data_IF_262869990680
#
_entry.id   IF_262869990680
#
_cell.length_a   1.000
_cell.length_b   1.000
_cell.length_c   1.000
_cell.angle_alpha   90.00
_cell.angle_beta   90.00
_cell.angle_gamma   90.00
#
_symmetry.space_group_name_H-M   'P 1'
#
loop_
_entity.id
_entity.type
_entity.pdbx_description
1 polymer ?
#
# COMPACT_ATOMS: atom_id res chain seq x y z
N UNK A 1 19.81 24.53 -26.39
CA UNK A 1 18.58 23.65 -26.10
C UNK A 1 18.97 22.55 -25.92
N UNK A 2 18.49 21.75 -25.42
CA UNK A 2 18.99 20.36 -25.46
C UNK A 2 18.35 19.20 -26.01
N UNK A 3 19.68 18.70 -26.90
CA UNK A 3 18.52 17.97 -28.05
C UNK A 3 18.17 16.29 -27.24
N UNK A 4 17.07 16.70 -26.89
CA UNK A 4 16.31 15.54 -26.56
C UNK A 4 16.10 14.24 -27.87
N UNK A 5 16.72 12.86 -27.43
CA UNK A 5 16.44 11.71 -28.30
C UNK A 5 15.07 11.96 -28.23
N UNK A 6 13.92 11.68 -27.43
CA UNK A 6 13.21 11.65 -27.59
C UNK A 6 11.75 12.80 -26.57
N UNK A 7 10.59 12.62 -26.72
CA UNK A 7 9.57 13.25 -26.82
C UNK A 7 9.75 13.39 -25.15
N UNK A 8 9.50 13.85 -24.37
CA UNK A 8 9.16 13.93 -22.85
C UNK A 8 7.58 13.73 -22.38
N UNK A 9 7.08 13.82 -22.95
CA UNK A 9 5.69 13.68 -23.08
C UNK A 9 5.39 12.39 -23.26
N UNK A 10 6.54 11.90 -24.38
CA UNK A 10 5.92 10.43 -25.06
C UNK A 10 6.23 9.67 -23.83
N UNK A 11 7.30 9.86 -23.63
CA UNK A 11 8.50 9.06 -22.19
C UNK A 11 7.32 9.06 -21.00
N UNK A 12 6.94 10.21 -20.29
CA UNK A 12 5.92 10.38 -19.50
C UNK A 12 4.73 9.62 -19.53
N UNK A 13 4.38 9.94 -21.06
CA UNK A 13 2.35 9.25 -20.72
C UNK A 13 2.87 7.24 -21.12
N UNK A 14 4.09 6.85 -21.79
CA UNK A 14 4.51 5.45 -21.33
C UNK A 14 4.85 4.98 -19.75
N UNK A 15 5.59 6.03 -19.25
CA UNK A 15 6.04 5.46 -18.00
C UNK A 15 4.67 5.13 -16.86
N UNK A 16 3.61 6.56 -17.03
CA UNK A 16 2.23 6.30 -16.46
C UNK A 16 1.83 4.98 -16.94
N UNK A 17 1.86 4.94 -18.24
CA UNK A 17 0.44 3.62 -18.18
C UNK A 17 1.75 2.25 -17.83
N UNK A 18 3.08 2.16 -17.70
CA UNK A 18 3.93 1.27 -17.39
C UNK A 18 2.91 0.99 -15.81
N UNK A 19 3.33 2.32 -15.09
CA UNK A 19 3.46 2.68 -13.98
C UNK A 19 1.18 1.68 -13.15
N UNK A 20 0.44 1.81 -14.30
CA UNK A 20 -0.95 1.51 -13.73
C UNK A 20 -0.99 0.02 -14.50
N UNK A 21 -0.06 -0.20 -15.47
CA UNK A 21 -0.71 -1.63 -15.84
C UNK A 21 0.26 -2.75 -14.65
N UNK A 22 0.98 -2.24 -13.82
CA UNK A 22 1.71 -2.89 -12.90
C UNK A 22 0.70 -3.06 -11.69
N UNK A 23 0.43 -4.35 -11.30
CA UNK A 23 -0.02 -5.16 -10.02
C UNK A 23 1.21 -4.40 -8.86
N UNK A 24 0.48 -2.87 -8.24
CA UNK A 24 1.11 -2.38 -7.12
C UNK A 24 0.64 -1.87 -6.05
N UNK A 25 0.85 -1.63 -5.10
CA UNK A 25 0.41 -0.98 -3.66
C UNK A 25 -0.90 -0.27 -4.29
N UNK A 26 -0.69 0.52 -4.90
CA UNK A 26 -1.53 1.77 -5.44
C UNK A 26 -2.68 1.60 -5.43
N UNK A 27 -3.02 0.30 -5.72
CA UNK A 27 -4.23 -0.32 -6.16
C UNK A 27 -4.82 -0.63 -4.36
N UNK A 28 -4.07 -1.15 -3.96
CA UNK A 28 -4.42 -1.60 -2.40
C UNK A 28 -4.96 -0.22 -1.65
N UNK A 29 -5.02 1.25 -1.87
CA UNK A 29 -4.79 1.95 -1.22
C UNK A 29 -6.10 3.30 -1.75
N UNK A 30 -6.31 3.74 -0.93
CA UNK A 30 -7.14 5.16 -1.38
C UNK A 30 -6.16 6.11 -1.82
N UNK A 31 -6.41 6.83 -3.13
CA UNK A 31 -5.55 7.79 -3.67
C UNK A 31 -6.63 9.32 -3.45
N UNK A 32 -5.19 9.89 -2.76
CA UNK A 32 -6.12 11.28 -2.33
C UNK A 32 -5.05 12.43 -3.32
N UNK A 33 -5.65 13.16 -4.16
CA UNK A 33 -5.00 14.45 -4.74
C UNK A 33 -4.86 15.62 -4.36
N UNK A 34 -5.75 15.61 -3.31
CA UNK A 34 -5.91 17.49 -2.60
C UNK A 34 -4.88 18.24 -2.46
N UNK A 35 -3.72 17.57 -2.29
CA UNK A 35 -2.53 18.14 -2.48
C UNK A 35 -1.77 18.67 -3.77
N UNK A 36 -2.39 18.58 -4.85
CA UNK A 36 -1.80 18.43 -6.09
C UNK A 36 -1.75 19.90 -6.57
N UNK A 37 -3.21 20.77 -6.10
CA UNK A 37 -3.46 22.01 -6.03
C UNK A 37 -2.91 23.08 -5.42
N UNK A 38 -2.47 22.40 -3.94
CA UNK A 38 -2.05 23.63 -2.64
C UNK A 38 -0.28 23.52 -2.58
N UNK A 39 -0.29 25.00 -2.41
CA UNK A 39 1.62 25.03 -1.69
C UNK A 39 1.55 24.22 -0.77
N UNK A 40 3.16 23.66 -0.76
CA UNK A 40 3.17 22.83 0.68
C UNK A 40 3.50 21.47 0.53
N UNK A 41 4.53 20.73 1.33
CA UNK A 41 4.28 19.40 1.59
C UNK A 41 4.14 18.73 2.57
N UNK A 42 3.36 19.67 3.28
CA UNK A 42 2.91 18.68 4.81
C UNK A 42 1.25 18.49 4.69
N UNK A 43 0.54 17.21 4.61
CA UNK A 43 -0.92 17.01 5.33
C UNK A 43 -0.99 16.67 6.03
N UNK A 44 -1.95 17.76 7.02
CA UNK A 44 -2.31 17.34 8.60
C UNK A 44 -3.51 16.80 8.22
N UNK A 45 -3.86 15.32 9.04
CA UNK A 45 -4.69 14.96 9.48
C UNK A 45 -5.36 14.77 10.59
N UNK A 46 -6.48 15.28 10.71
CA UNK A 46 -7.16 15.28 11.83
C UNK A 46 -7.79 14.18 12.17
N UNK A 47 -7.40 12.92 13.16
CA UNK A 47 -8.26 12.07 13.36
C UNK A 47 -9.74 12.25 14.66
N UNK A 48 -10.98 12.33 14.62
CA UNK A 48 -11.75 12.47 15.14
C UNK A 48 -12.19 11.71 15.97
N UNK A 49 -11.88 11.19 17.38
CA UNK A 49 -13.20 10.30 18.44
C UNK A 49 -14.39 10.98 19.45
N UNK A 50 -15.51 10.59 18.58
CA UNK A 50 -16.80 11.30 19.21
C UNK A 50 -16.98 10.38 20.57
N UNK A 51 -17.59 10.70 21.66
CA UNK A 51 -17.54 10.24 22.90
C UNK A 51 -19.44 10.28 23.46
N UNK A 52 -20.06 9.68 23.40
CA UNK A 52 -21.24 10.36 24.03
C UNK A 52 -22.55 8.81 23.59
N UNK A 53 -23.33 8.63 24.37
CA UNK A 53 -24.18 7.34 24.84
C UNK A 53 -25.68 7.97 24.52
N UNK A 54 -26.67 7.18 23.16
CA UNK A 54 -27.91 7.58 23.06
C UNK A 54 -28.73 6.99 24.44
N UNK A 55 -29.41 7.46 25.45
CA UNK A 55 -29.89 7.57 26.43
C UNK A 55 -31.59 7.50 26.09
N UNK A 56 -32.33 6.83 26.73
CA UNK A 56 -33.96 6.99 26.60
C UNK A 56 -34.52 8.17 27.68
N UNK A 57 -34.81 8.82 27.70
CA UNK A 57 -35.73 9.81 28.46
C UNK A 57 -37.12 9.61 28.68
N UNK A 58 -37.00 9.73 30.16
CA UNK A 58 -38.71 9.88 30.43
C UNK A 58 -39.10 10.69 30.48
N UNK A 59 -40.36 11.17 30.24
CA UNK A 59 -41.30 12.45 30.10
C UNK A 59 -41.22 13.74 30.44
N UNK A 60 -40.16 14.66 30.54
CA UNK A 60 -40.00 16.02 31.61
C UNK A 60 -38.80 15.53 31.76
N UNK A 61 -38.10 14.43 31.89
CA UNK A 61 -36.33 14.88 31.90
C UNK A 61 -35.04 15.28 31.22
N UNK A 62 -34.28 16.33 31.57
CA UNK A 62 -32.99 16.24 30.41
C UNK A 62 -32.08 16.09 30.60
N UNK A 63 -31.23 16.19 29.33
CA UNK A 63 -30.06 15.00 29.19
C UNK A 63 -29.30 15.21 29.95
N UNK A 64 -28.87 13.60 30.39
CA UNK A 64 -27.61 13.23 31.53
C UNK A 64 -26.31 14.22 30.87
N UNK A 65 -25.15 14.06 31.82
CA UNK A 65 -24.15 14.29 31.44
C UNK A 65 -23.38 13.24 30.34
N UNK A 66 -23.95 12.13 30.35
CA UNK A 66 -23.45 10.35 29.27
C UNK A 66 -23.93 10.82 28.19
N UNK A 67 -25.47 11.51 27.90
CA UNK A 67 -25.96 11.63 26.60
C UNK A 67 -25.32 12.87 26.09
N UNK A 68 -24.68 13.55 26.32
CA UNK A 68 -23.66 14.91 26.08
C UNK A 68 -22.70 14.32 25.20
N UNK A 69 -22.94 14.52 23.95
CA UNK A 69 -21.45 13.75 23.63
C UNK A 69 -20.27 14.86 23.14
N UNK A 70 -18.98 15.00 23.34
CA UNK A 70 -17.90 15.53 22.99
C UNK A 70 -17.60 14.95 21.97
N UNK A 71 -16.01 15.70 21.04
CA UNK A 71 -15.33 14.93 20.25
C UNK A 71 -14.27 15.81 20.47
N UNK A 72 -13.43 14.73 20.47
CA UNK A 72 -11.76 14.81 20.80
C UNK A 72 -11.14 14.91 19.15
N UNK A 73 -10.40 15.86 19.34
CA UNK A 73 -8.97 15.57 17.54
C UNK A 73 -8.02 15.62 18.20
N UNK A 74 -7.22 14.89 16.87
CA UNK A 74 -5.76 14.62 16.89
C UNK A 74 -5.19 15.33 15.68
N UNK A 75 -4.61 16.03 15.75
CA UNK A 75 -3.96 16.48 14.34
C UNK A 75 -2.47 15.35 14.51
N UNK A 76 -2.25 14.86 13.36
CA UNK A 76 -1.16 13.85 12.80
C UNK A 76 -0.47 15.05 10.90
N UNK A 77 0.64 15.13 10.75
CA UNK A 77 1.28 15.80 10.04
C UNK A 77 2.04 14.42 9.28
N UNK A 78 1.50 14.59 8.27
CA UNK A 78 2.41 13.45 7.18
C UNK A 78 3.39 14.11 6.46
N UNK A 79 4.56 14.31 5.76
CA UNK A 79 5.53 15.03 5.11
C UNK A 79 5.44 14.54 3.73
N UNK A 80 4.96 15.24 2.60
CA UNK A 80 5.17 14.26 1.17
C UNK A 80 7.08 14.53 0.70
N UNK A 81 7.33 13.29 0.60
CA UNK A 81 8.78 13.04 0.31
C UNK A 81 8.65 12.76 -1.55
N UNK A 82 9.69 13.39 -1.89
CA UNK A 82 9.87 13.06 -3.52
C UNK A 82 10.92 12.08 -3.46
N UNK A 83 10.44 10.89 -4.36
CA UNK A 83 11.07 9.33 -4.91
C UNK A 83 11.37 9.93 -6.82
N UNK A 84 12.95 9.63 -6.67
CA UNK A 84 13.56 10.10 -8.36
C UNK A 84 14.20 8.59 -8.43
N UNK A 85 13.99 8.16 -9.56
CA UNK A 85 15.05 6.90 -10.24
C UNK A 85 15.78 7.64 -11.79
N UNK A 86 16.84 7.92 -11.40
CA UNK A 86 17.89 7.89 -12.72
C UNK A 86 18.31 6.54 -13.32
N UNK A 87 18.10 6.89 -15.02
CA UNK A 87 18.96 5.94 -15.40
C UNK A 87 19.66 6.23 -16.76
N UNK A 88 20.89 6.36 -16.99
CA UNK A 88 21.85 6.84 -17.93
C UNK A 88 22.34 5.43 -18.93
N UNK A 89 22.10 6.23 -20.05
CA UNK A 89 22.37 5.59 -21.10
C UNK A 89 23.69 6.08 -22.05
N UNK A 90 24.53 5.64 -23.07
CA UNK A 90 25.43 6.03 -23.77
C UNK A 90 25.22 6.23 -25.48
N UNK A 91 25.24 7.14 -26.30
CA UNK A 91 24.65 7.17 -27.53
C UNK A 91 25.18 5.69 -28.46
N UNK A 92 26.74 5.29 -27.54
CA UNK A 92 27.43 3.65 -28.51
C UNK A 92 26.43 2.61 -28.03
N UNK A 93 25.93 2.95 -27.04
CA UNK A 93 24.58 1.53 -27.21
C UNK A 93 23.09 1.81 -26.88
N UNK A 94 23.03 3.17 -27.68
CA UNK A 94 21.44 2.78 -28.35
C UNK A 94 21.76 2.77 -29.76
N UNK A 95 23.32 2.83 -30.54
CA UNK A 95 23.75 2.33 -31.65
C UNK A 95 23.61 1.10 -32.09
N UNK A 96 23.93 0.11 -30.66
CA UNK A 96 23.54 -1.14 -30.64
C UNK A 96 22.15 -1.59 -30.52
N UNK A 97 21.43 -1.06 -29.74
CA UNK A 97 20.46 -1.33 -29.79
C UNK A 97 19.41 -0.40 -29.38
N UNK A 98 18.16 0.03 -30.36
CA UNK A 98 17.76 0.93 -30.32
C UNK A 98 16.19 0.61 -29.23
N UNK A 99 16.45 -0.40 -29.10
CA UNK A 99 15.01 -0.78 -27.76
C UNK A 99 15.43 -0.37 -26.12
N UNK A 100 17.06 0.00 -26.06
CA UNK A 100 17.63 -0.16 -24.88
C UNK A 100 16.67 1.13 -23.86
N UNK A 101 16.51 1.84 -24.56
CA UNK A 101 15.49 3.58 -23.85
C UNK A 101 13.97 2.81 -23.09
N UNK A 102 13.49 1.64 -24.08
CA UNK A 102 12.24 0.89 -23.65
C UNK A 102 12.63 -0.06 -22.55
N UNK A 103 13.37 -0.54 -22.34
CA UNK A 103 13.97 -1.52 -21.06
C UNK A 103 14.43 -0.46 -20.12
N UNK A 104 14.75 0.50 -20.00
CA UNK A 104 15.93 1.11 -18.90
C UNK A 104 14.16 1.80 -18.52
N UNK A 105 13.28 2.19 -19.26
CA UNK A 105 12.07 2.70 -18.75
C UNK A 105 11.03 2.05 -18.46
N UNK A 106 11.27 0.42 -18.39
CA UNK A 106 10.77 -0.59 -17.88
C UNK A 106 11.63 -0.89 -16.30
N UNK A 107 12.81 -0.90 -16.66
CA UNK A 107 13.32 -1.02 -15.17
C UNK A 107 13.45 0.12 -14.02
N UNK A 108 13.42 1.43 -14.76
CA UNK A 108 13.24 2.15 -13.61
C UNK A 108 11.59 2.22 -13.10
N UNK A 109 10.44 2.32 -13.63
CA UNK A 109 9.18 1.87 -13.86
C UNK A 109 9.37 0.69 -12.62
N UNK A 110 9.17 -0.15 -12.79
CA UNK A 110 9.42 -1.35 -11.59
C UNK A 110 9.93 -1.09 -10.61
N UNK A 111 11.26 -0.22 -10.61
CA UNK A 111 11.86 0.10 -9.57
C UNK A 111 11.07 1.40 -8.55
N UNK A 112 10.29 2.30 -8.90
CA UNK A 112 9.62 3.07 -8.58
C UNK A 112 8.35 2.28 -7.93
N UNK A 113 7.70 1.57 -8.63
CA UNK A 113 6.58 0.63 -8.19
C UNK A 113 7.05 -0.41 -6.99
N UNK A 114 7.83 -0.89 -6.78
CA UNK A 114 8.55 -1.48 -5.43
C UNK A 114 8.62 -0.79 -4.39
N UNK A 115 9.45 0.67 -4.79
CA UNK A 115 9.42 1.66 -3.67
C UNK A 115 8.22 2.41 -3.02
N UNK A 116 7.37 2.25 -3.79
CA UNK A 116 5.91 2.62 -3.76
C UNK A 116 5.19 0.98 -2.44
N UNK A 117 5.45 0.19 -3.10
CA UNK A 117 4.95 -0.90 -2.38
C UNK A 117 5.94 -1.44 -0.84
N UNK A 118 7.12 -0.81 -0.49
CA UNK A 118 7.49 -0.67 0.55
C UNK A 118 7.28 0.07 1.38
N UNK A 119 6.96 1.50 0.89
CA UNK A 119 6.67 2.76 1.58
C UNK A 119 5.17 2.11 2.21
N UNK A 120 4.13 1.70 1.09
CA UNK A 120 2.98 0.89 1.81
C UNK A 120 2.91 0.10 3.10
N UNK A 121 4.10 -0.74 2.90
CA UNK A 121 3.96 -1.73 3.99
C UNK A 121 4.59 -1.36 4.98
N UNK A 122 5.22 0.02 5.18
CA UNK A 122 5.83 0.68 6.23
C UNK A 122 5.22 1.39 6.91
N UNK A 123 3.89 1.87 6.09
CA UNK A 123 3.18 3.01 6.78
C UNK A 123 2.13 1.60 7.48
N UNK A 124 1.81 0.46 6.89
CA UNK A 124 1.22 -0.21 8.11
C UNK A 124 2.19 -0.89 8.85
N UNK A 125 3.21 -1.09 8.80
CA UNK A 125 3.59 -1.44 10.41
C UNK A 125 4.23 0.42 11.42
N UNK A 126 3.53 1.29 10.66
CA UNK A 126 3.60 2.50 11.59
C UNK A 126 3.09 2.06 13.48
N UNK A 127 4.08 2.58 13.71
CA UNK A 127 3.92 2.41 16.01
C UNK A 127 3.41 3.64 16.22
N UNK A 128 2.87 3.21 17.54
CA UNK A 128 2.41 4.37 18.34
C UNK A 128 3.97 5.21 18.64
N UNK A 129 3.23 6.57 19.38
CA UNK A 129 4.48 7.64 19.94
C UNK A 129 5.66 7.16 20.92
N UNK A 130 5.06 5.95 21.57
CA UNK A 130 6.37 5.41 22.14
C UNK A 130 6.85 4.12 21.50
N UNK A 131 6.76 4.16 20.24
CA UNK A 131 7.54 3.24 19.16
C UNK A 131 8.16 2.03 19.92
N UNK A 132 6.64 1.17 20.61
CA UNK A 132 6.57 0.04 21.41
C UNK A 132 5.46 -1.14 20.33
N UNK A 133 4.00 0.07 19.95
CA UNK A 133 3.23 -1.03 20.05
C UNK A 133 2.74 -0.62 18.36
N UNK A 134 2.52 -0.98 17.60
CA UNK A 134 2.12 -1.61 16.36
C UNK A 134 0.26 -0.96 16.53
N UNK A 135 0.28 0.15 15.16
CA UNK A 135 -0.95 0.88 15.65
C UNK A 135 -2.15 -0.10 15.00
N UNK A 136 -1.77 -0.74 14.00
CA UNK A 136 -2.86 -1.86 13.58
C UNK A 136 -2.95 -3.00 14.62
N UNK A 137 -4.06 -3.50 14.84
CA UNK A 137 -4.46 -4.69 15.92
C UNK A 137 -3.64 -5.72 14.83
N UNK A 138 -2.96 -6.85 15.68
CA UNK A 138 -2.66 -8.18 15.34
C UNK A 138 -3.19 -9.60 15.96
N UNK A 139 -2.96 -10.38 14.79
CA UNK A 139 -2.94 -12.04 15.21
C UNK A 139 -1.98 -12.72 15.40
N UNK A 140 -1.74 -13.33 16.37
CA UNK A 140 -0.38 -13.80 16.37
C UNK A 140 -0.36 -15.85 16.07
N UNK A 141 0.09 -16.39 15.22
CA UNK A 141 0.27 -17.92 15.32
C UNK A 141 1.51 -18.47 15.81
N UNK A 142 1.43 -19.46 16.77
CA UNK A 142 2.85 -20.08 17.52
C UNK A 142 3.92 -20.33 16.52
N UNK A 143 5.20 -20.04 17.53
CA UNK A 143 6.46 -20.38 16.63
C UNK A 143 6.47 -21.88 16.16
N UNK A 144 7.13 -21.83 15.02
CA UNK A 144 7.46 -22.63 14.21
C UNK A 144 6.41 -23.53 13.18
N UNK A 145 5.34 -22.97 13.74
CA UNK A 145 3.83 -23.45 13.28
C UNK A 145 3.91 -22.60 11.32
N UNK A 146 2.72 -23.27 10.72
CA UNK A 146 3.04 -22.61 9.26
C UNK A 146 0.92 -21.87 9.79
N UNK A 147 1.37 -21.09 8.57
CA UNK A 147 0.01 -19.86 8.69
C UNK A 147 -0.91 -21.57 7.77
N UNK A 148 -2.29 -21.35 8.86
CA UNK A 148 -2.90 -21.78 8.72
C UNK A 148 -4.27 -20.82 8.04
N UNK A 149 -5.56 -21.79 8.02
CA UNK A 149 -6.81 -20.65 7.43
C UNK A 149 -7.16 -20.57 8.34
N UNK A 150 -7.58 -21.26 10.11
CA UNK A 150 -8.31 -20.68 11.06
C UNK A 150 -7.30 -19.54 11.35
N UNK A 151 -6.00 -19.19 11.25
CA UNK A 151 -5.24 -18.17 11.59
C UNK A 151 -6.24 -16.76 10.78
N UNK A 152 -6.46 -17.22 9.79
CA UNK A 152 -7.06 -16.08 8.63
C UNK A 152 -7.89 -15.25 9.40
N UNK A 153 -8.97 -16.14 9.50
CA UNK A 153 -10.42 -16.32 9.38
C UNK A 153 -10.16 -15.54 11.18
N UNK A 154 -9.35 -16.05 11.99
CA UNK A 154 -9.10 -15.31 13.66
C UNK A 154 -8.63 -13.32 12.96
N UNK A 155 -8.17 -13.24 12.18
CA UNK A 155 -8.12 -11.62 11.99
C UNK A 155 -9.08 -11.00 11.03
N UNK A 156 -9.78 -11.48 9.97
CA UNK A 156 -10.98 -11.43 9.91
C UNK A 156 -12.25 -11.05 10.68
N UNK A 157 -11.97 -11.72 11.83
CA UNK A 157 -12.89 -11.19 12.95
C UNK A 157 -12.35 -10.59 13.67
N UNK A 158 -11.04 -10.36 14.10
CA UNK A 158 -10.48 -9.16 14.72
C UNK A 158 -10.74 -7.66 14.01
N UNK A 159 -11.08 -7.58 12.49
CA UNK A 159 -11.16 -6.44 11.82
C UNK A 159 -12.83 -5.97 12.53
N UNK A 160 -13.52 -6.72 12.76
CA UNK A 160 -14.82 -6.50 13.31
C UNK A 160 -16.08 -5.62 12.49
N UNK A 161 -15.61 -5.97 11.28
CA UNK A 161 -16.23 -4.97 10.30
C UNK A 161 -17.81 -5.77 9.80
N UNK A 162 -18.88 -5.25 9.63
CA UNK A 162 -20.23 -5.42 9.91
C UNK A 162 -19.75 -5.85 7.49
N UNK A 163 -19.48 -5.21 6.97
CA UNK A 163 -19.33 -5.44 5.57
C UNK A 163 -17.78 -5.91 4.77
N UNK A 164 -18.11 -7.00 4.79
CA UNK A 164 -16.62 -7.58 4.24
C UNK A 164 -16.20 -7.71 2.89
N UNK A 165 -17.39 -6.96 2.07
CA UNK A 165 -17.08 -7.17 0.27
C UNK A 165 -15.74 -6.15 0.08
N UNK A 166 -15.55 -5.25 0.74
CA UNK A 166 -14.15 -4.13 0.69
C UNK A 166 -12.64 -4.73 1.34
N UNK A 167 -12.78 -5.73 1.79
CA UNK A 167 -11.59 -6.64 2.13
C UNK A 167 -10.79 -7.39 1.37
N UNK A 168 -9.28 -7.02 1.55
CA UNK A 168 -8.45 -8.26 0.99
C UNK A 168 -7.35 -8.65 1.33
N UNK A 169 -6.36 -9.79 1.56
CA UNK A 169 -5.72 -10.45 2.36
C UNK A 169 -4.34 -10.60 1.70
N UNK A 170 -3.69 -9.70 1.92
CA UNK A 170 -2.01 -9.94 1.60
C UNK A 170 -1.29 -11.17 2.53
N UNK A 171 -0.71 -11.77 1.72
CA UNK A 171 0.80 -12.79 2.36
C UNK A 171 1.59 -12.95 1.97
N UNK A 172 3.01 -13.08 2.54
CA UNK A 172 4.18 -13.18 1.99
C UNK A 172 4.34 -14.22 1.03
N UNK A 173 4.93 -14.33 0.37
CA UNK A 173 4.83 -15.38 -1.26
C UNK A 173 6.01 -16.53 -0.19
N UNK A 174 6.45 -16.57 0.89
CA UNK A 174 6.91 -17.68 1.28
C UNK A 174 6.07 -18.45 1.79
N UNK A 175 4.81 -17.96 2.33
CA UNK A 175 3.42 -18.97 3.10
C UNK A 175 2.65 -19.13 2.48
N UNK A 176 2.38 -18.94 1.07
CA UNK A 176 2.33 -19.31 0.05
C UNK A 176 2.01 -21.46 0.32
N UNK A 177 2.98 -21.25 -0.08
CA UNK A 177 3.12 -22.88 0.25
C UNK A 177 2.40 -23.97 1.55
N UNK A 178 2.52 -23.21 2.79
CA UNK A 178 2.24 -23.55 3.92
C UNK A 178 0.44 -23.64 3.44
N UNK A 179 -0.25 -22.33 3.39
CA UNK A 179 -1.58 -22.23 2.98
C UNK A 179 -1.81 -23.33 2.25
N UNK A 180 -1.41 -23.59 1.41
CA UNK A 180 -1.81 -24.44 -0.09
C UNK A 180 -1.86 -25.90 0.72
N UNK A 181 -1.16 -26.30 1.25
CA UNK A 181 -0.66 -27.38 2.53
C UNK A 181 -2.03 -27.85 3.23
N UNK A 182 -2.54 -26.90 4.01
CA UNK A 182 -3.69 -26.70 5.12
C UNK A 182 -4.41 -27.85 5.02
N UNK A 183 -5.30 -28.27 5.29
CA UNK A 183 -6.16 -29.49 5.10
C UNK A 183 -7.97 -28.42 5.26
N UNK A 184 -8.03 -27.63 5.37
CA UNK A 184 -8.91 -27.23 6.19
C UNK A 184 -8.89 -25.71 4.74
N UNK A 185 -7.83 -25.48 3.85
CA UNK A 185 -7.82 -24.39 3.01
C UNK A 185 -8.38 -25.20 1.85
N UNK A 186 -7.81 -26.66 1.53
CA UNK A 186 -7.94 -27.63 0.44
C UNK A 186 -9.50 -28.05 0.33
N UNK A 187 -10.15 -28.12 1.52
CA UNK A 187 -11.53 -28.31 1.79
C UNK A 187 -12.42 -27.41 1.71
N UNK A 188 -12.32 -26.08 1.91
CA UNK A 188 -12.71 -25.00 1.47
C UNK A 188 -12.65 -24.34 -0.19
N UNK A 189 -11.77 -25.17 -0.88
CA UNK A 189 -11.15 -24.67 -2.00
C UNK A 189 -11.41 -25.50 -3.15
N UNK A 190 -12.21 -26.77 -3.39
CA UNK A 190 -12.78 -27.86 -3.88
C UNK A 190 -13.18 -27.16 -5.69
N UNK A 191 -11.78 -27.34 -5.94
CA UNK A 191 -11.61 -27.94 -7.65
C UNK A 191 -11.18 -26.16 -8.38
N UNK A 192 -11.17 -25.12 -8.10
CA UNK A 192 -11.07 -24.11 -9.31
C UNK A 192 -9.52 -23.96 -9.19
N UNK A 193 -9.12 -23.32 -8.05
CA UNK A 193 -7.59 -23.02 -7.71
C UNK A 193 -6.64 -23.33 -7.82
N UNK A 194 -6.39 -24.87 -7.34
CA UNK A 194 -5.95 -25.63 -7.59
C UNK A 194 -4.94 -25.68 -9.33
N UNK A 195 -5.62 -25.67 -10.08
CA UNK A 195 -5.70 -26.05 -11.52
C UNK A 195 -4.80 -24.41 -12.10
N UNK A 196 -5.57 -23.19 -11.57
CA UNK A 196 -4.81 -22.16 -11.89
C UNK A 196 -4.15 -21.46 -11.52
N UNK A 197 -3.09 -21.90 -10.21
CA UNK A 197 -2.33 -21.86 -9.75
C UNK A 197 -2.35 -20.27 -9.02
N UNK A 198 -3.62 -19.76 -8.90
CA UNK A 198 -3.70 -18.54 -7.83
C UNK A 198 -3.82 -18.77 -6.33
N UNK A 199 -3.87 -18.11 -5.44
CA UNK A 199 -3.67 -18.12 -4.14
C UNK A 199 -5.41 -18.21 -3.39
N UNK A 200 -6.08 -18.01 -4.21
CA UNK A 200 -7.88 -18.21 -3.98
C UNK A 200 -8.32 -17.00 -2.98
N UNK A 201 -9.36 -17.92 -2.46
CA UNK A 201 -10.62 -16.80 -2.03
C UNK A 201 -10.44 -17.55 -0.69
N UNK A 202 -10.23 -16.62 0.51
CA UNK A 202 -10.70 -17.37 1.88
C UNK A 202 -11.95 -16.92 2.16
N UNK A 203 -12.79 -17.02 3.04
CA UNK A 203 -14.06 -17.04 3.32
C UNK A 203 -14.71 -15.88 2.39
N UNK A 204 -14.79 -15.88 1.07
CA UNK A 204 -15.25 -15.18 0.33
C UNK A 204 -14.28 -13.40 0.18
N UNK A 205 -13.15 -13.48 0.91
CA UNK A 205 -12.46 -13.19 1.01
C UNK A 205 -10.87 -13.28 -0.35
N UNK A 206 -10.76 -12.35 -1.29
CA UNK A 206 -9.30 -12.19 -2.48
C UNK A 206 -7.89 -12.36 -1.59
N UNK A 207 -7.38 -13.48 -1.79
CA UNK A 207 -5.75 -13.49 -1.27
C UNK A 207 -4.93 -13.35 -2.35
N UNK A 208 -3.89 -11.96 -1.86
CA UNK A 208 -2.86 -11.42 -2.61
C UNK A 208 -1.66 -12.51 -2.22
N UNK A 209 -0.58 -12.67 -2.96
CA UNK A 209 0.50 -13.39 -2.19
C UNK A 209 1.59 -12.35 -3.10
N UNK A 210 2.41 -11.54 -1.63
CA UNK A 210 3.57 -10.51 -2.45
C UNK A 210 5.12 -11.09 -1.82
N UNK A 211 5.84 -10.42 -2.89
CA UNK A 211 7.06 -10.70 -2.07
C UNK A 211 7.74 -9.67 -1.43
N UNK A 212 7.06 -8.58 -1.12
CA UNK A 212 7.51 -7.67 -0.08
C UNK A 212 7.21 -7.36 1.16
N UNK A 213 6.87 -8.20 1.49
CA UNK A 213 6.43 -8.98 2.86
C UNK A 213 7.53 -10.43 2.88
N UNK A 214 7.63 -10.18 4.02
CA UNK A 214 8.68 -11.75 4.56
C UNK A 214 7.88 -12.41 5.35
N UNK A 215 7.86 -11.38 6.51
CA UNK A 215 7.13 -12.47 8.35
C UNK A 215 5.88 -11.84 8.70
N UNK A 216 5.23 -11.00 7.76
CA UNK A 216 3.96 -10.57 8.05
C UNK A 216 2.81 -11.04 6.78
N UNK A 217 1.34 -11.08 7.85
CA UNK A 217 0.21 -10.63 6.65
C UNK A 217 -0.18 -9.31 7.28
N UNK A 218 -1.71 -8.99 6.15
CA UNK A 218 -2.62 -8.37 6.21
C UNK A 218 -4.16 -9.18 5.98
N UNK A 219 -4.53 -8.45 6.76
CA UNK A 219 -5.91 -8.02 6.52
C UNK A 219 -6.28 -6.90 6.60
N UNK A 220 -7.02 -5.92 5.54
CA UNK A 220 -7.36 -4.81 5.33
C UNK A 220 -8.05 -4.68 4.01
N UNK A 221 -8.91 -3.43 4.60
CA UNK A 221 -9.51 -2.36 3.55
C UNK A 221 -8.33 -1.51 2.98
N UNK A 222 -8.87 -1.13 1.83
CA UNK A 222 -8.43 0.13 1.14
C UNK A 222 -8.45 1.26 1.93
N UNK A 223 -8.98 1.73 2.56
CA UNK A 223 -9.76 2.77 3.75
C UNK A 223 -8.25 2.39 4.40
N UNK A 224 -7.35 1.99 4.99
CA UNK A 224 -6.72 1.28 6.51
C UNK A 224 -5.02 2.08 5.70
N UNK A 225 -4.96 2.60 4.45
CA UNK A 225 -3.77 3.63 3.98
C UNK A 225 -4.09 4.42 3.09
N UNK A 226 -4.02 5.89 3.07
CA UNK A 226 -4.12 6.47 2.11
C UNK A 226 -2.95 6.90 1.38
N UNK A 227 -2.70 6.53 0.22
CA UNK A 227 -1.62 7.68 -0.80
C UNK A 227 -2.07 9.36 -1.02
N UNK A 228 -0.97 10.04 -0.23
CA UNK A 228 -1.47 11.59 -0.94
C UNK A 228 -0.77 11.32 -1.90
N UNK A 229 -0.97 12.13 -3.15
CA UNK A 229 -0.45 12.47 -4.68
C UNK A 229 -0.33 14.01 -4.62
N UNK A 230 1.46 14.48 -3.95
CA UNK A 230 1.56 15.79 -4.57
C UNK A 230 1.99 16.18 -5.71
N UNK A 231 2.62 15.16 -6.47
CA UNK A 231 3.18 15.07 -8.04
C UNK A 231 2.94 13.97 -8.75
N UNK A 232 2.74 13.62 -9.91
CA UNK A 232 2.47 12.16 -10.44
C UNK A 232 3.86 12.35 -11.16
N UNK A 233 4.23 11.44 -11.77
CA UNK A 233 5.54 10.97 -12.46
C UNK A 233 5.55 11.94 -13.31
N UNK A 234 6.67 12.63 -13.28
CA UNK A 234 7.89 13.58 -14.19
C UNK A 234 8.55 12.81 -14.29
N UNK A 235 9.23 13.02 -16.65
CA UNK A 235 10.16 12.50 -16.96
C UNK A 235 10.54 13.95 -17.56
N UNK A 236 12.21 13.65 -16.58
CA UNK A 236 13.49 15.54 -17.17
C UNK A 236 14.18 14.26 -17.75
N UNK A 237 15.26 15.11 -19.03
CA UNK A 237 15.82 14.54 -19.56
C UNK A 237 17.01 15.33 -19.84
N UNK A 238 18.59 14.92 -19.66
CA UNK A 238 19.61 15.72 -19.61
C UNK A 238 20.59 14.91 -20.65
N UNK A 239 21.61 15.60 -21.03
CA UNK A 239 22.39 15.16 -22.57
C UNK A 239 23.74 15.85 -21.85
N UNK A 240 25.15 14.74 -21.43
CA UNK A 240 26.42 15.33 -21.49
C UNK A 240 26.79 15.28 -22.42
N UNK A 241 27.37 16.32 -23.54
CA UNK A 241 27.60 16.09 -24.60
C UNK A 241 29.29 15.74 -24.75
N UNK A 242 29.83 16.42 -23.64
CA UNK A 242 31.42 15.60 -23.50
C UNK A 242 31.14 14.10 -23.23
N UNK A 243 30.41 13.11 -22.45
CA UNK A 243 30.29 11.92 -22.48
C UNK A 243 29.46 11.17 -23.66
N UNK A 244 28.87 11.96 -23.95
CA UNK A 244 27.61 11.15 -24.84
C UNK A 244 27.30 10.45 -24.33
N UNK A 245 26.65 11.04 -22.74
CA UNK A 245 25.97 9.98 -21.88
C UNK A 245 24.19 11.04 -21.90
N UNK A 246 23.46 10.09 -21.87
CA UNK A 246 21.74 10.33 -21.81
C UNK A 246 21.61 10.24 -20.81
N UNK A 247 20.89 10.70 -19.81
CA UNK A 247 20.10 10.66 -18.60
C UNK A 247 18.69 10.79 -18.56
N UNK A 248 17.82 9.73 -18.04
CA UNK A 248 16.23 10.26 -18.20
C UNK A 248 16.45 9.91 -16.56
N UNK A 249 15.34 10.98 -15.93
CA UNK A 249 14.95 11.53 -14.18
C UNK A 249 13.57 10.95 -14.53
N UNK A 250 13.03 9.74 -13.62
CA UNK A 250 11.92 9.84 -13.03
C UNK A 250 11.14 10.24 -11.84
N UNK A 251 10.75 11.34 -11.53
CA UNK A 251 10.54 11.76 -10.34
C UNK A 251 8.33 11.33 -9.96
N UNK A 252 8.32 11.14 -8.54
CA UNK A 252 7.05 11.20 -8.22
C UNK A 252 6.97 11.69 -6.90
N UNK A 253 6.11 12.71 -6.85
CA UNK A 253 6.31 12.69 -5.24
C UNK A 253 5.21 12.87 -4.04
N UNK A 254 5.22 11.87 -3.37
CA UNK A 254 3.95 11.13 -2.50
C UNK A 254 3.81 11.30 -0.99
N UNK A 255 2.98 10.73 -0.48
CA UNK A 255 3.32 9.98 1.11
C UNK A 255 2.56 8.46 1.28
N UNK A 256 3.03 7.33 1.56
CA UNK A 256 1.86 6.52 1.92
C UNK A 256 1.57 6.72 3.55
N UNK A 257 0.68 6.81 4.32
CA UNK A 257 -0.25 7.18 5.35
C UNK A 257 -0.88 5.96 5.58
N UNK A 258 -0.94 5.86 7.06
CA UNK A 258 -1.62 4.79 7.91
C UNK A 258 -2.87 6.12 8.22
N UNK A 259 -3.84 6.25 7.66
CA UNK A 259 -5.33 7.28 8.05
C UNK A 259 -5.79 6.01 8.84
N UNK A 260 -6.68 5.30 8.97
CA UNK A 260 -6.87 4.30 10.25
C UNK A 260 -6.67 3.06 10.24
N UNK A 261 -6.27 3.00 11.19
CA UNK A 261 -5.46 1.96 11.88
C UNK A 261 -6.13 0.57 12.02
N UNK A 262 -7.93 0.87 12.43
CA UNK A 262 -8.93 -0.23 12.33
C UNK A 262 -9.31 -0.84 11.36
N UNK A 263 -8.97 -0.30 10.35
CA UNK A 263 -9.59 -0.85 9.14
C UNK A 263 -7.97 -2.05 8.67
N UNK A 264 -7.43 -2.08 9.34
CA UNK A 264 -6.21 -3.51 9.04
C UNK A 264 -5.93 -3.71 10.45
N UNK A 265 -5.82 -5.60 10.25
CA UNK A 265 -5.16 -6.29 10.74
C UNK A 265 -3.87 -6.98 10.27
N UNK A 266 -2.85 -7.19 11.07
CA UNK A 266 -1.30 -7.71 11.13
C UNK A 266 -1.66 -9.45 11.84
N UNK A 267 -1.11 -9.95 10.94
CA UNK A 267 -0.85 -11.59 11.14
C UNK A 267 0.86 -11.84 11.62
N UNK A 268 1.01 -12.24 12.35
CA UNK A 268 2.50 -12.27 12.50
C UNK A 268 2.65 -13.33 13.51
N UNK A 269 3.97 -14.34 13.25
CA UNK A 269 4.63 -15.56 14.16
C UNK A 269 5.35 -14.72 15.40
N UNK A 270 4.88 -15.52 16.43
CA UNK A 270 4.93 -15.12 17.59
C UNK A 270 6.73 -15.32 18.01
N UNK A 271 7.38 -14.27 18.22
CA UNK A 271 8.75 -14.49 18.95
C UNK A 271 8.84 -15.40 19.98
N UNK A 272 8.28 -15.80 20.93
CA UNK A 272 8.77 -16.77 22.30
C UNK A 272 7.83 -17.46 22.11
#
# INVERSE_FOLDING_TARGET
>A
MANTVYNNKVIEAKAKDLLTTQVNARSMMTVDNSLTATAGMIKTINTYTYSGVAEELAVGAGNTTSNRGSIAYVGKDYTVKMVQQAADYFDEDFMKDNLIVDFMLKGATQVMTNKMTSDFYAALATKDSGGSTELVSGVTFAKGKALSYDVIVDAISELNVEDESGIFIVIPNAWKAALRKDADYKSAQMGEVIYNGQVGIIAGIPVIATKALTDRAYVMTKEAVTLFMKKDVEVEQERDADKRKNSIYLRECYICALTDATKACSITEATA
#
